data_IF_914738727463
#
_entry.id   IF_914738727463
#
_cell.length_a   1.000
_cell.length_b   1.000
_cell.length_c   1.000
_cell.angle_alpha   90.00
_cell.angle_beta   90.00
_cell.angle_gamma   90.00
#
_symmetry.space_group_name_H-M   'P 1'
#
loop_
_entity.id
_entity.type
_entity.pdbx_description
1 polymer ?
#
# COMPACT_ATOMS: atom_id res chain seq x y z
N UNK A 1 5.57 6.02 7.77
CA UNK A 1 4.35 4.98 7.99
C UNK A 1 4.88 4.33 9.38
N UNK A 2 4.05 4.63 10.00
CA UNK A 2 3.87 4.02 11.50
C UNK A 2 4.44 2.65 12.03
N UNK A 3 3.88 1.85 10.81
CA UNK A 3 4.77 0.10 10.91
C UNK A 3 6.49 0.55 11.53
N UNK A 4 7.08 1.30 10.91
CA UNK A 4 8.66 1.53 10.82
C UNK A 4 8.72 2.07 12.30
N UNK A 5 7.94 2.94 12.66
CA UNK A 5 7.62 3.61 14.47
C UNK A 5 7.64 2.56 15.31
N UNK A 6 7.02 1.23 15.37
CA UNK A 6 6.33 0.53 15.90
C UNK A 6 7.69 -0.74 15.88
N UNK A 7 8.58 -0.56 14.99
CA UNK A 7 9.49 -1.94 14.51
C UNK A 7 9.08 -2.93 14.02
N UNK A 8 7.88 -2.95 13.28
CA UNK A 8 7.31 -3.96 12.81
C UNK A 8 8.59 -4.27 11.41
N UNK A 9 8.42 -5.91 11.78
CA UNK A 9 9.07 -6.47 10.57
C UNK A 9 8.48 -6.51 9.09
N UNK A 10 9.32 -5.63 8.12
CA UNK A 10 8.66 -5.22 6.47
C UNK A 10 8.36 -6.72 6.26
N UNK A 11 6.57 -6.90 5.97
CA UNK A 11 5.83 -8.14 5.38
C UNK A 11 6.43 -8.06 3.97
N UNK A 12 6.05 -6.94 2.86
CA UNK A 12 6.32 -6.80 1.78
C UNK A 12 8.22 -7.26 1.36
N UNK A 13 9.36 -7.43 2.27
CA UNK A 13 10.40 -8.07 2.48
C UNK A 13 10.77 -8.78 2.55
N UNK A 14 10.28 -9.18 3.60
CA UNK A 14 10.84 -10.48 4.53
C UNK A 14 9.68 -11.58 4.36
N UNK A 15 8.31 -11.85 3.98
CA UNK A 15 7.30 -12.81 3.28
C UNK A 15 6.80 -12.25 2.05
N UNK A 16 7.13 -11.10 1.17
CA UNK A 16 7.08 -11.08 -0.04
C UNK A 16 5.35 -11.03 -0.21
N UNK A 17 4.94 -10.51 0.96
CA UNK A 17 3.27 -9.90 0.89
C UNK A 17 2.95 -8.57 0.22
N UNK A 18 1.91 -8.60 -0.19
CA UNK A 18 1.39 -7.51 -0.56
C UNK A 18 0.87 -6.17 0.45
N UNK A 19 1.59 -5.09 0.33
CA UNK A 19 1.66 -4.60 1.68
C UNK A 19 1.32 -2.63 1.17
N UNK A 20 0.16 -2.51 1.06
CA UNK A 20 -0.47 -0.82 0.60
C UNK A 20 0.27 0.20 2.06
N UNK A 21 0.86 -0.31 2.92
CA UNK A 21 1.05 0.97 4.12
C UNK A 21 1.99 2.24 3.38
N UNK A 22 2.73 2.00 2.46
CA UNK A 22 3.55 3.18 2.49
C UNK A 22 2.71 3.95 1.55
N UNK A 23 1.71 3.72 0.85
CA UNK A 23 0.74 4.73 0.07
C UNK A 23 -0.71 5.17 1.15
N UNK A 24 -1.05 4.34 2.01
CA UNK A 24 -2.12 4.78 3.16
C UNK A 24 -2.01 5.63 3.87
N UNK A 25 -3.09 6.26 4.10
CA UNK A 25 -3.28 7.33 5.28
C UNK A 25 -3.09 7.06 6.54
N UNK A 26 -2.31 7.03 7.52
CA UNK A 26 -1.71 6.78 8.33
C UNK A 26 -2.54 7.38 9.40
N UNK A 27 -2.34 6.63 10.93
CA UNK A 27 -3.22 7.12 12.14
C UNK A 27 -4.26 6.17 12.73
N UNK A 28 -4.05 4.89 12.13
CA UNK A 28 -4.47 3.68 12.77
C UNK A 28 -3.51 3.10 13.93
N UNK A 29 -2.66 3.25 13.78
CA UNK A 29 -1.40 2.90 14.57
C UNK A 29 -1.14 1.90 14.23
N UNK A 30 -0.61 1.66 12.22
CA UNK A 30 -0.34 -0.02 11.23
C UNK A 30 -1.16 -0.83 12.44
N UNK A 31 -2.42 -1.16 12.86
CA UNK A 31 -2.75 -2.06 13.46
C UNK A 31 -2.62 -3.70 12.75
N UNK A 32 -2.63 -3.54 11.49
CA UNK A 32 -2.15 -4.81 10.78
C UNK A 32 -1.49 -5.17 10.68
N UNK A 33 0.01 -4.66 10.46
CA UNK A 33 1.41 -5.08 10.46
C UNK A 33 1.63 -5.42 12.23
N UNK A 34 1.05 -4.56 12.93
CA UNK A 34 1.22 -5.14 14.20
C UNK A 34 0.80 -6.50 15.04
N UNK A 35 0.24 -7.09 13.77
CA UNK A 35 -0.90 -8.55 14.01
C UNK A 35 0.39 -9.52 12.92
N UNK A 36 0.92 -9.10 12.09
CA UNK A 36 1.58 -9.88 11.16
C UNK A 36 0.62 -10.01 9.69
N UNK A 37 0.19 -8.79 9.64
CA UNK A 37 -1.22 -9.28 8.66
C UNK A 37 -0.50 -7.21 7.41
N UNK A 38 -0.39 -7.86 6.52
CA UNK A 38 -0.33 -6.53 5.32
C UNK A 38 -1.19 -5.60 5.54
N UNK A 39 -0.29 -4.46 5.09
CA UNK A 39 -1.32 -3.49 5.44
C UNK A 39 -2.83 -3.16 3.97
N UNK A 40 -4.30 -2.97 3.96
CA UNK A 40 -5.13 -3.58 2.82
C UNK A 40 -5.17 -2.33 2.37
N UNK A 41 -4.63 -1.12 2.83
CA UNK A 41 -5.28 0.04 2.51
C UNK A 41 -6.09 0.78 2.62
N UNK A 42 -7.04 0.34 4.04
CA UNK A 42 -8.08 1.05 4.20
C UNK A 42 -8.54 2.05 4.68
N UNK A 43 -7.77 2.69 4.83
CA UNK A 43 -8.22 4.71 4.61
C UNK A 43 -7.77 5.03 3.58
N UNK A 44 -7.66 4.35 2.41
CA UNK A 44 -7.39 5.23 0.98
C UNK A 44 -6.02 5.47 1.04
N UNK A 45 -5.71 6.35 -0.30
CA UNK A 45 -4.16 6.64 -0.60
C UNK A 45 -3.69 8.57 0.11
N UNK A 46 -2.32 8.42 0.03
CA UNK A 46 -2.31 9.54 0.36
C UNK A 46 -2.21 10.65 -0.11
N UNK A 47 -2.28 11.72 -0.50
CA UNK A 47 -3.06 12.90 -1.14
C UNK A 47 -1.50 12.79 -2.31
N UNK A 48 -1.02 13.19 -1.47
CA UNK A 48 0.86 13.50 -1.80
C UNK A 48 2.04 12.17 -2.27
N UNK A 49 1.17 11.10 -1.96
CA UNK A 49 2.04 9.75 -1.94
C UNK A 49 2.89 9.81 -3.29
N UNK A 50 3.52 9.31 -3.23
CA UNK A 50 4.80 8.50 -4.34
C UNK A 50 3.99 7.35 -4.40
N UNK A 51 2.67 7.33 -5.89
CA UNK A 51 2.00 6.07 -6.06
C UNK A 51 2.97 5.39 -6.96
N UNK A 52 3.13 6.36 -7.79
CA UNK A 52 4.22 5.42 -9.24
C UNK A 52 5.45 4.86 -8.60
N UNK A 53 6.05 5.54 -7.27
CA UNK A 53 7.26 4.85 -7.07
C UNK A 53 6.93 3.34 -6.44
N UNK A 54 5.65 3.96 -5.63
CA UNK A 54 5.39 1.94 -4.67
C UNK A 54 4.97 1.35 -5.93
N UNK A 55 4.41 1.59 -6.95
CA UNK A 55 3.84 0.48 -7.82
C UNK A 55 5.09 0.17 -8.56
N UNK A 56 6.17 0.80 -8.83
CA UNK A 56 7.35 0.16 -9.32
C UNK A 56 8.08 -1.05 -8.66
N UNK A 57 8.00 -0.61 -7.11
CA UNK A 57 8.88 -1.23 -6.32
C UNK A 57 7.83 -3.14 -6.22
N UNK A 58 6.21 -2.54 -6.26
CA UNK A 58 5.69 -4.01 -6.07
C UNK A 58 5.59 -4.82 -7.25
N UNK A 59 6.27 -4.04 -8.47
CA UNK A 59 5.79 -4.45 -9.66
C UNK A 59 7.33 -5.44 -9.93
N UNK A 60 8.45 -4.75 -9.23
CA UNK A 60 9.51 -5.60 -8.94
C UNK A 60 9.48 -7.07 -8.18
N UNK A 61 8.35 -6.75 -6.67
CA UNK A 61 8.25 -8.37 -6.29
C UNK A 61 7.05 -9.34 -6.75
N UNK A 62 6.46 -8.50 -8.09
CA UNK A 62 5.72 -9.88 -8.70
C UNK A 62 4.24 -9.29 -8.74
N UNK A 63 4.07 -8.20 -8.37
CA UNK A 63 2.59 -7.95 -8.13
C UNK A 63 2.09 -7.20 -9.68
N UNK A 64 0.81 -7.81 -9.89
CA UNK A 64 0.76 -6.89 -11.05
C UNK A 64 -0.84 -5.43 -10.55
N UNK A 65 -0.40 -4.44 -11.55
CA UNK A 65 -1.23 -3.74 -11.26
C UNK A 65 -3.13 -3.67 -10.74
N UNK A 66 -3.45 -4.95 -11.39
CA UNK A 66 -4.96 -5.33 -10.92
C UNK A 66 -4.85 -6.00 -9.61
N UNK A 67 -3.79 -6.17 -9.51
CA UNK A 67 -3.71 -6.94 -7.94
C UNK A 67 -3.49 -5.42 -6.61
N UNK A 68 -2.86 -4.73 -7.08
CA UNK A 68 -2.52 -3.35 -6.00
C UNK A 68 -3.90 -2.79 -6.13
N UNK A 69 -4.71 -2.39 -7.68
CA UNK A 69 -6.04 -1.76 -7.39
C UNK A 69 -7.12 -2.69 -6.96
N UNK A 70 -7.10 -4.13 -7.02
CA UNK A 70 -7.78 -4.45 -6.81
C UNK A 70 -7.56 -4.61 -4.68
N UNK A 71 -6.58 -4.59 -4.28
CA UNK A 71 -6.56 -4.40 -2.79
C UNK A 71 -6.79 -3.36 -2.24
N UNK A 72 -6.74 -2.19 -3.15
CA UNK A 72 -6.88 -0.94 -2.38
C UNK A 72 -8.25 -0.69 -2.66
N UNK A 73 -9.09 -0.86 -3.65
CA UNK A 73 -10.55 -0.84 -3.96
C UNK A 73 -11.27 -1.63 -3.06
N UNK A 74 -10.69 -2.68 -2.32
CA UNK A 74 -11.81 -3.47 -1.29
C UNK A 74 -12.37 -2.62 -0.35
N UNK A 75 -11.64 -2.00 0.03
CA UNK A 75 -11.45 -0.44 1.44
C UNK A 75 -11.67 0.86 0.85
N UNK A 76 -11.31 1.37 0.18
CA UNK A 76 -11.25 2.55 -0.35
C UNK A 76 -11.98 3.01 -1.47
N UNK A 77 -12.77 3.31 -1.99
CA UNK A 77 -13.97 3.37 -2.53
C UNK A 77 -13.30 3.73 -4.30
N UNK A 78 -12.79 5.05 -4.32
CA UNK A 78 -12.42 5.31 -5.36
C UNK A 78 -10.61 5.10 -5.27
N UNK A 79 -10.58 4.08 -5.52
CA UNK A 79 -8.87 3.82 -6.11
C UNK A 79 -8.26 4.80 -6.87
N UNK A 80 -8.77 6.17 -7.43
CA UNK A 80 -8.89 6.83 -8.44
C UNK A 80 -7.24 7.11 -8.53
N UNK A 81 -6.81 7.74 -7.32
CA UNK A 81 -5.40 8.05 -7.06
C UNK A 81 -4.42 7.31 -7.55
N UNK A 82 -5.19 5.92 -7.91
CA UNK A 82 -4.06 4.86 -8.57
C UNK A 82 -3.88 5.06 -10.26
N UNK A 83 -5.35 5.14 -10.53
CA UNK A 83 -5.71 5.21 -11.95
C UNK A 83 -4.91 7.11 -12.54
N UNK A 84 -5.57 7.95 -11.71
CA UNK A 84 -5.15 9.00 -12.09
C UNK A 84 -3.35 9.65 -12.60
N UNK A 85 -2.82 8.67 -11.49
CA UNK A 85 -1.17 8.55 -11.66
C UNK A 85 -0.36 7.79 -12.84
N UNK A 86 -1.28 6.53 -12.94
CA UNK A 86 -0.95 6.05 -14.60
C UNK A 86 -1.33 6.55 -15.27
N UNK A 87 -2.53 7.09 -15.94
CA UNK A 87 -3.02 7.75 -17.15
C UNK A 87 -2.28 8.98 -17.47
N UNK A 88 -1.02 9.43 -16.66
CA UNK A 88 -0.38 10.90 -17.02
C UNK A 88 1.04 10.35 -17.19
N UNK A 89 1.12 9.13 -17.99
CA UNK A 89 2.32 8.41 -18.75
C UNK A 89 1.95 7.88 -19.60
#
# INVERSE_FOLDING_TARGET
>A
TECKINENTCLLVEKGELCLGPITVAGCNARCPNSGIPCSGCRGPVEEANIASEVEILKERGFTLPDIYNQLRTFAGPAEAIQTHLAKR
#
